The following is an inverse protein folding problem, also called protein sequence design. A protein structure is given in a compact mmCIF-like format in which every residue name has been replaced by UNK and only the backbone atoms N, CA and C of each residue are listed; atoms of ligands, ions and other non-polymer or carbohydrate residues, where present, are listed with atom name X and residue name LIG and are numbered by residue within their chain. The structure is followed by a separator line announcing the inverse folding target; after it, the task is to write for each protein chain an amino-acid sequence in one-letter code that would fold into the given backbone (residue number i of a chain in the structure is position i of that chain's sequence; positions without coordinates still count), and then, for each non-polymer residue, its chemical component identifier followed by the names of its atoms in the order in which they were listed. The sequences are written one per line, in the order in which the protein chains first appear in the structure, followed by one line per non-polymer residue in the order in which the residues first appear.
data_IF_613902009905
#
_entry.id   IF_613902009905
#
_cell.length_a   1.000
_cell.length_b   1.000
_cell.length_c   1.000
_cell.angle_alpha   90.00
_cell.angle_beta   90.00
_cell.angle_gamma   90.00
#
_symmetry.space_group_name_H-M   'P 1'
#
loop_
_entity.id
_entity.type
_entity.pdbx_description
1 polymer ?
#
# COMPACT_ATOMS: atom_id res chain seq x y z
N UNK A 1 1.54 -3.43 -6.45
CA UNK A 1 1.15 -5.17 -6.38
C UNK A 1 0.66 -4.74 -5.24
N UNK A 2 -0.28 -6.25 -4.39
CA UNK A 2 -1.46 -6.34 -3.73
C UNK A 2 -0.78 -6.46 -2.41
N UNK A 3 0.05 -7.74 -2.11
CA UNK A 3 0.59 -8.08 -0.92
C UNK A 3 2.24 -8.09 -1.06
N UNK A 4 2.82 -7.27 -0.99
CA UNK A 4 4.17 -7.12 -1.57
C UNK A 4 4.90 -6.93 -0.20
N UNK A 5 4.23 -6.25 1.11
CA UNK A 5 4.68 -5.81 1.94
C UNK A 5 4.48 -7.27 3.30
N UNK A 6 3.60 -8.04 2.92
CA UNK A 6 3.47 -9.04 3.82
C UNK A 6 4.37 -9.48 4.55
N UNK A 7 5.28 -9.39 3.92
CA UNK A 7 6.78 -10.16 4.55
C UNK A 7 7.33 -9.34 5.56
N UNK A 8 6.62 -8.23 5.84
CA UNK A 8 6.97 -7.41 7.01
C UNK A 8 6.50 -7.61 8.11
N UNK A 9 4.99 -8.26 7.87
CA UNK A 9 4.22 -8.56 8.77
C UNK A 9 5.09 -9.63 10.22
N UNK A 10 4.86 -9.44 11.35
CA UNK A 10 5.30 -9.95 12.35
C UNK A 10 3.70 -10.98 13.28
N UNK A 11 4.40 -11.72 14.36
CA UNK A 11 3.69 -12.59 15.03
C UNK A 11 3.56 -11.65 16.23
N UNK A 12 1.82 -11.52 16.50
CA UNK A 12 1.51 -10.53 16.75
C UNK A 12 0.75 -9.26 16.76
N UNK A 13 1.44 -9.08 15.47
CA UNK A 13 0.46 -8.19 14.46
C UNK A 13 -1.13 -8.49 13.97
N UNK A 14 -1.30 -7.30 13.93
CA UNK A 14 -3.11 -7.45 13.75
C UNK A 14 -3.40 -6.74 12.36
N UNK A 15 -4.52 -7.81 11.97
CA UNK A 15 -5.05 -7.31 10.16
C UNK A 15 -6.90 -7.33 10.64
N UNK A 16 -7.20 -6.13 9.83
CA UNK A 16 -8.58 -5.81 9.84
C UNK A 16 -9.61 -6.43 8.03
N UNK A 17 -10.20 -7.48 8.56
CA UNK A 17 -10.87 -7.32 7.46
C UNK A 17 -12.48 -6.39 7.21
N UNK A 18 -12.46 -5.74 6.39
CA UNK A 18 -14.10 -5.21 6.16
C UNK A 18 -14.57 -6.07 5.07
N UNK A 19 -15.93 -6.47 5.66
CA UNK A 19 -17.01 -7.24 4.83
C UNK A 19 -18.35 -6.95 4.75
N UNK A 20 -18.91 -6.64 4.20
CA UNK A 20 -20.46 -6.46 4.34
C UNK A 20 -20.98 -5.31 5.16
N UNK A 21 -19.44 -4.22 4.94
CA UNK A 21 -19.43 -2.94 6.28
C UNK A 21 -19.26 -3.80 7.90
N UNK A 22 -18.85 -5.14 8.05
CA UNK A 22 -18.47 -5.59 9.36
C UNK A 22 -17.24 -5.52 9.57
N UNK A 23 -16.14 -5.16 10.27
CA UNK A 23 -14.97 -5.53 10.80
C UNK A 23 -14.70 -6.50 11.30
N UNK A 24 -14.01 -7.59 11.11
CA UNK A 24 -13.48 -8.31 11.57
C UNK A 24 -11.68 -8.30 11.82
N UNK A 25 -11.56 -8.70 13.09
CA UNK A 25 -9.88 -8.38 13.49
C UNK A 25 -9.40 -9.75 13.94
N UNK A 26 -8.21 -9.52 13.30
CA UNK A 26 -7.38 -10.91 13.11
C UNK A 26 -6.03 -10.98 14.03
N UNK A 27 -5.44 -11.25 14.59
CA UNK A 27 -3.87 -11.63 15.18
C UNK A 27 -3.01 -12.23 14.52
N UNK A 28 -2.24 -12.00 13.99
CA UNK A 28 -1.38 -13.00 13.83
C UNK A 28 -0.17 -13.96 14.86
N UNK A 29 -0.73 -14.98 14.24
CA UNK A 29 0.60 -16.16 15.41
C UNK A 29 0.81 -16.77 14.86
N UNK A 30 0.63 -17.52 13.41
CA UNK A 30 1.60 -18.32 12.71
C UNK A 30 2.13 -17.21 11.17
N UNK A 31 3.54 -17.38 10.72
CA UNK A 31 3.84 -17.37 9.64
C UNK A 31 4.72 -18.80 9.25
N UNK A 32 4.10 -18.70 8.13
CA UNK A 32 5.19 -20.28 7.40
C UNK A 32 5.31 -19.39 5.81
N UNK A 33 6.67 -20.25 5.18
CA UNK A 33 7.06 -20.24 3.81
C UNK A 33 6.74 -21.62 3.21
N UNK A 34 6.26 -22.20 2.37
CA UNK A 34 5.52 -23.27 1.55
C UNK A 34 5.89 -23.64 0.43
N UNK A 35 5.82 -24.63 0.38
CA UNK A 35 6.39 -25.21 -1.19
C UNK A 35 4.59 -24.48 -2.37
N UNK A 36 3.82 -24.44 -3.12
CA UNK A 36 2.98 -24.38 -3.93
C UNK A 36 1.99 -25.87 -3.67
N UNK A 37 2.48 -26.79 -3.49
CA UNK A 37 1.76 -27.90 -3.61
C UNK A 37 1.20 -28.10 -2.17
N UNK A 38 1.78 -27.73 -1.46
CA UNK A 38 1.73 -27.55 -0.05
C UNK A 38 0.81 -26.61 0.54
N UNK A 39 -0.79 -27.42 0.55
CA UNK A 39 -2.15 -26.77 1.04
C UNK A 39 -2.12 -27.45 2.62
N UNK A 40 -1.62 -28.21 3.17
CA UNK A 40 -1.65 -28.41 4.41
C UNK A 40 -1.90 -27.79 5.27
N UNK A 41 -1.28 -26.55 5.50
CA UNK A 41 -1.44 -25.53 6.67
C UNK A 41 -3.07 -24.43 6.59
N UNK A 42 -3.32 -24.80 5.15
CA UNK A 42 -4.81 -24.27 5.01
C UNK A 42 -6.16 -24.87 4.47
N UNK A 43 -5.93 -26.25 5.58
CA UNK A 43 -7.31 -26.56 5.94
C UNK A 43 -8.17 -25.95 7.14
N UNK A 44 -9.54 -26.32 7.14
CA UNK A 44 -10.19 -25.61 7.96
C UNK A 44 -10.08 -26.19 9.44
N UNK A 45 -9.80 -25.73 10.61
CA UNK A 45 -9.45 -26.53 11.89
C UNK A 45 -11.11 -26.36 12.37
N UNK A 46 -11.56 -27.38 13.10
CA UNK A 46 -12.67 -27.52 13.76
C UNK A 46 -12.71 -26.19 15.16
N UNK A 47 -13.72 -25.82 15.28
CA UNK A 47 -14.19 -24.64 16.70
C UNK A 47 -13.20 -23.07 16.26
N UNK A 48 -12.21 -22.99 15.30
CA UNK A 48 -11.58 -22.03 14.91
C UNK A 48 -11.70 -20.89 13.88
N UNK A 49 -12.11 -19.49 14.29
CA UNK A 49 -11.72 -18.91 13.47
C UNK A 49 -10.74 -17.63 12.71
N UNK A 50 -10.33 -18.27 11.61
CA UNK A 50 -8.95 -18.16 11.26
C UNK A 50 -8.95 -17.68 9.88
N UNK A 51 -7.87 -16.70 9.44
CA UNK A 51 -7.85 -16.27 8.13
C UNK A 51 -6.49 -16.42 8.22
N UNK A 52 -6.15 -17.21 7.01
CA UNK A 52 -5.06 -16.50 6.52
C UNK A 52 -4.50 -15.87 5.07
N UNK A 53 -3.34 -14.99 4.91
CA UNK A 53 -3.08 -14.24 3.65
C UNK A 53 -2.33 -14.79 3.54
N UNK A 54 -2.30 -15.27 2.10
CA UNK A 54 -1.09 -15.48 1.14
C UNK A 54 -0.69 -14.55 -0.04
N UNK A 55 0.51 -14.69 -0.21
CA UNK A 55 1.31 -14.38 -1.35
C UNK A 55 2.61 -15.14 -2.09
N UNK A 56 3.24 -14.66 -3.04
CA UNK A 56 4.13 -15.51 -3.79
C UNK A 56 5.67 -14.82 -2.60
N UNK A 57 6.46 -15.78 -2.64
CA UNK A 57 7.56 -15.14 -2.13
C UNK A 57 8.77 -16.71 -2.59
N UNK A 58 10.35 -16.00 -2.64
CA UNK A 58 10.65 -14.72 -2.19
C UNK A 58 10.08 -13.57 -3.46
N UNK A 59 9.96 -12.62 -3.38
CA UNK A 59 10.29 -11.74 -3.85
C UNK A 59 11.08 -11.74 -5.45
N UNK A 60 9.99 -11.38 -6.87
CA UNK A 60 10.59 -12.17 -7.85
C UNK A 60 10.58 -12.60 -8.31
N UNK A 61 10.97 -14.00 -7.29
CA UNK A 61 11.58 -15.50 -7.64
C UNK A 61 10.15 -16.34 -7.76
N UNK A 62 9.59 -16.04 -6.96
CA UNK A 62 7.70 -16.62 -6.58
C UNK A 62 7.91 -18.33 -6.99
N UNK A 63 9.16 -18.75 -5.98
CA UNK A 63 8.94 -20.25 -5.73
C UNK A 63 8.10 -20.69 -4.98
N UNK A 64 7.78 -19.97 -4.11
CA UNK A 64 6.93 -20.28 -2.88
C UNK A 64 5.72 -19.48 -2.50
N UNK A 65 5.14 -20.27 -1.47
CA UNK A 65 4.19 -19.06 -0.28
C UNK A 65 4.50 -18.68 0.56
N UNK A 66 4.49 -17.46 1.14
CA UNK A 66 4.15 -16.58 2.06
C UNK A 66 3.17 -17.01 3.01
N UNK A 67 2.65 -17.48 4.00
CA UNK A 67 1.06 -17.85 4.71
C UNK A 67 1.28 -17.04 5.81
N UNK A 68 0.27 -16.05 6.33
CA UNK A 68 0.60 -15.82 7.03
C UNK A 68 -1.16 -15.75 8.15
N UNK A 69 -0.93 -16.45 9.09
CA UNK A 69 -2.40 -17.23 9.67
C UNK A 69 -2.15 -16.41 11.03
N UNK A 70 -3.91 -15.70 10.99
CA UNK A 70 -4.44 -15.23 12.15
C UNK A 70 -5.78 -15.48 12.88
N UNK A 71 -5.72 -15.28 14.26
CA UNK A 71 -6.97 -15.71 14.71
C UNK A 71 -7.61 -14.63 15.49
N UNK A 72 -9.06 -14.90 15.53
CA UNK A 72 -10.28 -13.80 15.38
C UNK A 72 -9.74 -13.40 16.79
N UNK A 73 -10.19 -11.73 16.92
CA UNK A 73 -10.16 -11.27 18.39
C UNK A 73 -11.38 -10.40 18.25
N UNK A 74 -11.78 -9.48 19.49
CA UNK A 74 -12.35 -8.31 19.28
C UNK A 74 -11.78 -6.83 18.60
N UNK A 75 -12.64 -6.66 18.11
CA UNK A 75 -12.34 -5.40 17.13
C UNK A 75 -12.69 -4.08 18.10
N UNK A 76 -11.95 -3.55 17.93
CA UNK A 76 -11.64 -2.10 19.78
C UNK A 76 -11.35 -1.18 19.46
N UNK A 77 -11.41 -0.01 19.90
CA UNK A 77 -11.60 1.40 19.78
C UNK A 77 -10.26 1.56 19.43
N UNK A 78 -8.56 0.84 19.62
CA UNK A 78 -7.62 1.32 19.26
C UNK A 78 -7.20 0.97 17.91
N UNK A 79 -7.60 -0.06 17.29
CA UNK A 79 -7.46 -0.82 16.09
C UNK A 79 -8.51 0.32 15.02
N UNK A 80 -9.68 1.08 15.41
CA UNK A 80 -10.30 1.71 14.65
C UNK A 80 -9.91 3.43 14.73
N UNK A 81 -9.22 3.54 15.91
CA UNK A 81 -8.18 4.77 15.60
C UNK A 81 -7.03 4.45 14.99
N UNK A 82 -6.54 3.94 14.76
CA UNK A 82 -4.94 3.58 13.89
C UNK A 82 -5.14 3.40 12.80
N UNK A 83 -6.24 2.91 12.20
CA UNK A 83 -7.11 2.31 10.87
C UNK A 83 -7.11 4.29 10.30
N UNK A 84 -8.04 4.71 11.01
CA UNK A 84 -8.64 6.30 10.83
C UNK A 84 -7.50 7.43 10.50
N UNK A 85 -6.35 6.88 11.81
CA UNK A 85 -5.04 7.88 11.53
C UNK A 85 -4.20 7.71 10.50
N UNK A 86 -4.46 6.20 10.00
CA UNK A 86 -3.47 5.89 8.82
C UNK A 86 -4.12 6.58 7.56
N UNK A 87 -5.36 6.08 7.56
CA UNK A 87 -6.01 6.82 6.34
C UNK A 87 -5.79 8.15 6.10
N UNK A 88 -5.98 8.93 6.64
CA UNK A 88 -5.38 10.46 7.11
C UNK A 88 -4.43 10.86 6.82
N UNK A 89 -3.99 10.60 7.38
CA UNK A 89 -1.90 10.24 7.18
C UNK A 89 -2.04 10.27 5.58
N UNK A 90 -1.98 8.80 4.75
CA UNK A 90 -1.80 9.06 3.86
C UNK A 90 -2.87 10.00 2.90
N UNK A 91 -4.10 10.41 3.67
CA UNK A 91 -4.30 11.00 2.10
C UNK A 91 -3.62 12.58 2.27
N UNK A 92 -3.57 13.52 3.36
CA UNK A 92 -2.87 14.29 3.43
C UNK A 92 -1.36 14.18 1.98
N UNK A 93 -0.61 12.65 2.76
CA UNK A 93 0.92 12.62 1.77
C UNK A 93 0.44 12.53 0.64
N UNK A 94 -0.64 11.97 0.19
CA UNK A 94 -0.93 11.96 -1.41
C UNK A 94 -1.59 13.41 -2.02
N UNK A 95 -2.39 13.96 -0.98
CA UNK A 95 -2.35 15.61 -1.26
C UNK A 95 -1.40 16.66 -1.77
N UNK A 96 -0.09 16.36 -1.01
CA UNK A 96 0.77 17.11 -0.81
C UNK A 96 1.82 16.68 -1.98
N UNK A 97 1.56 15.36 -2.66
CA UNK A 97 2.25 15.07 -3.60
C UNK A 97 1.89 15.27 -5.07
N UNK A 98 0.31 15.94 -4.74
CA UNK A 98 0.10 16.02 -5.71
C UNK A 98 0.28 18.02 -6.27
N UNK A 99 -0.25 18.32 -5.12
CA UNK A 99 0.01 19.57 -5.38
C UNK A 99 2.04 20.24 -5.68
N UNK A 100 2.69 19.29 -5.28
CA UNK A 100 3.79 19.34 -5.91
C UNK A 100 4.16 19.30 -6.78
N UNK A 101 3.61 17.90 -7.63
CA UNK A 101 3.05 17.77 -8.68
C UNK A 101 2.72 18.80 -9.94
N UNK A 102 1.73 19.53 -9.42
CA UNK A 102 1.20 20.68 -9.84
C UNK A 102 2.25 22.06 -9.87
N UNK A 103 2.66 21.92 -9.00
CA UNK A 103 3.60 23.50 -9.09
C UNK A 103 5.24 23.17 -9.56
N UNK A 104 4.85 21.98 -9.58
CA UNK A 104 6.75 21.53 -10.38
C UNK A 104 6.06 21.27 -11.88
N UNK A 105 5.02 21.54 -12.49
CA UNK A 105 4.49 21.57 -14.21
C UNK A 105 3.91 23.07 -14.27
N UNK A 106 3.53 23.49 -13.03
CA UNK A 106 3.49 25.08 -13.58
C UNK A 106 4.85 25.77 -13.57
N UNK A 107 5.52 25.83 -13.00
CA UNK A 107 7.10 26.16 -12.69
C UNK A 107 7.77 26.02 -14.34
N UNK A 108 7.67 24.68 -15.16
CA UNK A 108 8.45 24.27 -16.29
C UNK A 108 7.55 24.82 -17.07
N UNK A 109 6.19 24.73 -17.35
CA UNK A 109 5.38 25.75 -18.45
C UNK A 109 6.05 27.63 -18.43
N UNK A 110 6.16 27.50 -16.77
CA UNK A 110 6.14 29.72 -17.03
C UNK A 110 8.21 29.69 -17.68
N UNK A 111 8.48 28.18 -17.28
CA UNK A 111 10.33 28.55 -18.16
C UNK A 111 10.17 28.37 -19.35
N UNK A 112 9.64 27.60 -19.86
CA UNK A 112 8.87 27.17 -21.49
C UNK A 112 8.69 28.86 -21.77
N UNK A 113 7.59 28.85 -21.71
CA UNK A 113 6.78 30.47 -22.18
C UNK A 113 7.85 31.46 -21.83
N UNK A 114 8.51 31.86 -20.38
CA UNK A 114 9.45 32.59 -20.95
C UNK A 114 10.97 32.72 -21.54
N UNK A 115 11.37 31.38 -22.04
CA UNK A 115 12.17 31.23 -23.23
C UNK A 115 11.89 31.18 -24.55
N UNK A 116 10.81 30.95 -24.80
CA UNK A 116 10.14 31.49 -25.97
C UNK A 116 10.13 33.03 -25.97
N UNK A 117 9.60 33.66 -25.37
CA UNK A 117 9.57 34.97 -25.21
C UNK A 117 10.92 35.80 -25.61
N UNK A 118 11.99 35.02 -24.87
CA UNK A 118 13.19 35.67 -24.95
C UNK A 118 13.74 35.96 -26.29
N UNK A 119 13.75 34.08 -26.92
CA UNK A 119 13.99 33.77 -28.38
C UNK A 119 13.40 34.86 -29.32
N UNK A 120 11.91 35.02 -29.06
CA UNK A 120 11.23 35.80 -30.31
C UNK A 120 11.84 37.36 -30.59
N UNK A 121 11.72 37.73 -29.35
CA UNK A 121 12.09 39.33 -29.03
C UNK A 121 13.79 39.95 -29.60
N UNK A 122 14.43 38.22 -29.17
CA UNK A 122 16.22 38.62 -29.37
C UNK A 122 16.08 38.50 -31.10
N UNK A 123 15.28 37.81 -31.96
CA UNK A 123 15.09 37.36 -33.53
C UNK A 123 14.45 39.22 -34.01
N UNK A 124 13.39 39.50 -33.32
CA UNK A 124 13.20 40.96 -33.42
C UNK A 124 13.95 42.15 -33.63
N UNK A 125 15.02 42.00 -32.79
CA UNK A 125 16.10 43.33 -33.08
C UNK A 125 17.02 43.16 -34.04
N UNK A 126 17.11 41.83 -34.56
CA UNK A 126 18.13 41.75 -35.83
C UNK A 126 17.82 42.30 -37.05
N UNK A 127 15.79 42.31 -37.17
CA UNK A 127 15.29 42.16 -38.29
C UNK A 127 15.69 44.06 -38.57
N UNK A 128 16.09 45.20 -37.83
CA UNK A 128 15.80 46.83 -37.71
C UNK A 128 17.16 47.08 -38.64
#
# INVERSE_FOLDING_TARGET
MLFTNLNHVKKNDTFVLTVFHKKLAYKVFKIEVVKPEDYQGLQVEPDKDLVTLITCTPYMVNSHRLLVTGYRVPYNKNMAKNIENSDKFNNIKQALIIVGIILLIALQFIFLYKRIIRIKLAKKKFDL
#
